data_IF_549157775847
#
_entry.id   IF_549157775847
#
_cell.length_a   1.000
_cell.length_b   1.000
_cell.length_c   1.000
_cell.angle_alpha   90.00
_cell.angle_beta   90.00
_cell.angle_gamma   90.00
#
_symmetry.space_group_name_H-M   'P 1'
#
loop_
_entity.id
_entity.type
_entity.pdbx_description
1 polymer ?
#
# COMPACT_ATOMS: atom_id res chain seq x y z
N UNK A 1 7.77 -22.46 -14.67
CA UNK A 1 6.54 -22.03 -14.91
C UNK A 1 6.65 -20.74 -14.38
N UNK A 2 5.63 -19.69 -15.18
CA UNK A 2 5.04 -18.22 -14.86
C UNK A 2 4.48 -18.27 -14.17
N UNK A 3 4.34 -17.30 -13.25
CA UNK A 3 3.02 -17.58 -12.26
C UNK A 3 2.64 -15.97 -12.45
N UNK A 4 2.51 -15.74 -13.60
CA UNK A 4 2.46 -13.92 -13.42
C UNK A 4 1.33 -13.59 -13.06
N UNK A 5 0.17 -14.08 -12.40
CA UNK A 5 -1.04 -13.88 -12.32
C UNK A 5 -1.04 -14.26 -11.04
N UNK A 6 0.13 -14.42 -9.76
CA UNK A 6 0.08 -14.67 -8.35
C UNK A 6 -0.41 -12.61 -7.36
N UNK A 7 -0.36 -11.94 -8.51
CA UNK A 7 -0.31 -10.87 -7.79
C UNK A 7 -1.90 -10.26 -7.36
N UNK A 8 -2.33 -9.95 -5.98
CA UNK A 8 -3.53 -9.69 -6.04
C UNK A 8 -3.80 -8.51 -5.55
N UNK A 9 -4.47 -7.84 -6.44
CA UNK A 9 -5.02 -5.90 -6.62
C UNK A 9 -6.27 -5.84 -6.23
N UNK A 10 -6.23 -4.93 -4.94
CA UNK A 10 -7.37 -4.50 -4.07
C UNK A 10 -7.71 -3.24 -4.75
N UNK A 11 -8.82 -2.92 -4.06
CA UNK A 11 -9.16 -1.54 -4.20
C UNK A 11 -9.33 -0.82 -2.82
N UNK A 12 -8.92 -0.23 -2.92
CA UNK A 12 -8.10 0.98 -1.18
C UNK A 12 -9.00 2.28 -0.91
N UNK A 13 -9.55 2.65 -0.34
CA UNK A 13 -10.07 4.33 -0.15
C UNK A 13 -9.51 4.56 0.72
N UNK A 14 -8.80 5.43 0.53
CA UNK A 14 -7.44 6.79 1.53
C UNK A 14 -8.19 8.01 1.60
N UNK A 15 -7.76 8.31 2.90
CA UNK A 15 -8.82 9.71 3.91
C UNK A 15 -9.74 10.21 3.30
N UNK A 16 -11.04 8.92 2.89
CA UNK A 16 -12.10 8.68 2.60
C UNK A 16 -12.77 9.65 1.28
N UNK A 17 -11.50 9.86 0.85
CA UNK A 17 -11.52 11.17 -0.59
C UNK A 17 -10.98 10.11 -1.81
N UNK A 18 -10.77 9.46 -1.68
CA UNK A 18 -9.79 8.45 -3.28
C UNK A 18 -9.39 7.08 -3.22
N UNK A 19 -10.24 6.50 -3.82
CA UNK A 19 -10.13 4.98 -4.29
C UNK A 19 -9.34 4.67 -5.18
N UNK A 20 -8.20 3.79 -4.96
CA UNK A 20 -7.37 3.54 -5.75
C UNK A 20 -6.78 1.82 -5.74
N UNK A 21 -6.48 1.37 -6.96
CA UNK A 21 -6.01 0.23 -6.97
C UNK A 21 -4.48 0.11 -5.87
N UNK A 22 -4.08 -0.76 -5.03
CA UNK A 22 -3.44 -1.51 -4.97
C UNK A 22 -2.82 -2.72 -4.75
N UNK A 23 -1.04 -3.47 -5.16
CA UNK A 23 -1.76 -4.46 -4.68
C UNK A 23 -1.17 -5.05 -3.77
N UNK A 24 -1.61 -6.21 -3.31
CA UNK A 24 -1.35 -7.00 -1.52
C UNK A 24 0.49 -7.46 -1.93
N UNK A 25 1.01 -7.00 -1.21
CA UNK A 25 2.89 -7.12 -0.59
C UNK A 25 3.32 -7.25 0.67
N UNK A 26 3.15 -8.85 1.08
CA UNK A 26 3.79 -9.22 2.42
C UNK A 26 5.52 -9.42 2.55
N UNK A 27 5.62 -9.05 1.11
CA UNK A 27 7.14 -8.70 1.22
C UNK A 27 7.62 -7.57 1.49
N UNK A 28 6.70 -6.13 1.53
CA UNK A 28 6.72 -4.96 1.89
C UNK A 28 6.39 -4.76 3.74
N UNK A 29 7.57 -4.08 4.03
CA UNK A 29 6.95 -3.64 5.76
C UNK A 29 6.43 -2.78 5.76
N UNK A 30 6.22 -1.60 4.39
CA UNK A 30 5.57 -0.71 4.85
C UNK A 30 4.58 -0.40 3.62
N UNK A 31 3.20 0.40 3.88
CA UNK A 31 2.35 0.56 2.99
C UNK A 31 2.93 1.81 1.83
N UNK A 32 3.02 1.75 0.23
CA UNK A 32 3.92 2.75 -0.18
C UNK A 32 2.76 3.51 -1.22
N UNK A 33 2.67 4.62 -2.06
CA UNK A 33 1.74 5.30 -2.54
C UNK A 33 2.56 5.65 -3.49
N UNK A 34 2.05 6.00 -4.67
CA UNK A 34 2.97 6.62 -5.61
C UNK A 34 2.83 8.13 -5.52
N UNK A 35 3.91 9.10 -6.03
CA UNK A 35 3.91 10.49 -6.16
C UNK A 35 2.47 11.24 -6.63
N UNK A 36 1.88 10.48 -7.93
CA UNK A 36 0.78 11.12 -8.31
C UNK A 36 -0.62 10.65 -7.48
N UNK A 37 -0.59 9.83 -6.32
CA UNK A 37 -1.37 9.74 -5.81
C UNK A 37 -1.36 10.28 -4.56
N UNK A 38 -0.40 10.52 -3.95
CA UNK A 38 0.01 11.31 -2.93
C UNK A 38 -0.59 13.19 -3.09
N UNK A 39 -0.26 13.60 -4.85
CA UNK A 39 -0.24 14.45 -5.05
C UNK A 39 -1.69 14.83 -4.81
N UNK A 40 -3.07 13.79 -5.45
CA UNK A 40 -4.21 13.91 -5.10
C UNK A 40 -4.75 13.75 -4.13
N UNK A 41 -4.10 13.36 -3.42
CA UNK A 41 -4.70 13.35 -1.98
C UNK A 41 -3.89 14.62 -0.73
N UNK A 42 -3.05 15.25 -1.67
CA UNK A 42 -3.03 16.96 -0.91
C UNK A 42 -1.77 16.69 0.00
N UNK A 43 -1.03 15.65 -0.40
CA UNK A 43 -0.14 15.31 0.62
C UNK A 43 1.82 15.74 0.31
N UNK A 44 2.04 16.53 1.21
CA UNK A 44 3.13 17.13 0.86
C UNK A 44 4.51 16.56 2.16
N UNK A 45 4.91 15.97 1.24
CA UNK A 45 6.24 15.88 2.41
C UNK A 45 7.49 16.69 2.65
N UNK A 46 7.69 18.03 2.17
CA UNK A 46 8.05 19.09 2.54
C UNK A 46 9.37 19.56 2.53
N UNK A 47 10.26 19.91 2.41
CA UNK A 47 11.29 20.05 1.52
C UNK A 47 12.56 19.29 2.39
N UNK A 48 12.09 18.72 3.57
CA UNK A 48 13.43 18.25 4.02
C UNK A 48 12.53 16.95 4.69
N UNK A 49 12.19 15.75 3.74
CA UNK A 49 10.99 14.71 4.48
C UNK A 49 11.78 13.70 4.90
N UNK A 50 11.47 13.34 6.09
CA UNK A 50 11.93 11.99 6.83
C UNK A 50 11.92 10.68 5.84
N UNK A 51 13.01 10.33 5.65
CA UNK A 51 12.80 9.06 4.53
C UNK A 51 13.45 7.68 5.25
N UNK A 52 13.01 6.70 4.88
CA UNK A 52 13.45 5.38 5.70
C UNK A 52 14.00 4.55 4.55
N UNK A 53 15.38 3.54 5.03
CA UNK A 53 15.20 2.30 3.96
C UNK A 53 14.12 1.58 4.34
N UNK A 54 13.51 1.06 3.08
CA UNK A 54 12.57 -0.74 3.69
C UNK A 54 12.80 -1.32 2.48
N UNK A 55 11.99 -2.56 3.34
CA UNK A 55 12.08 -3.69 2.45
C UNK A 55 11.05 -4.00 1.53
N UNK A 56 11.07 -3.97 0.29
CA UNK A 56 9.96 -4.24 -0.90
C UNK A 56 9.86 -4.92 -1.42
N UNK A 57 9.49 -6.28 -1.79
CA UNK A 57 9.23 -7.32 -2.97
C UNK A 57 10.51 -6.91 -4.37
N UNK A 58 10.40 -5.99 -4.54
CA UNK A 58 11.65 -5.30 -5.89
C UNK A 58 12.98 -4.68 -5.05
N UNK A 59 13.30 -5.30 -3.70
CA UNK A 59 14.23 -5.03 -3.22
C UNK A 59 14.25 -3.87 -2.31
N UNK A 60 15.33 -3.09 -1.72
CA UNK A 60 15.37 -2.02 -1.05
C UNK A 60 14.92 -0.39 -1.82
N UNK A 61 14.54 0.01 -0.98
CA UNK A 61 14.25 1.53 -1.14
C UNK A 61 14.49 2.22 -0.30
N UNK A 62 14.71 3.65 -0.18
CA UNK A 62 14.59 4.69 0.44
C UNK A 62 13.37 5.96 -0.10
N UNK A 63 12.97 6.11 1.00
CA UNK A 63 11.75 7.05 0.47
C UNK A 63 10.96 7.94 1.60
N UNK A 64 10.87 8.63 1.19
CA UNK A 64 10.01 9.76 2.06
C UNK A 64 8.89 9.37 2.74
N UNK A 65 8.67 9.32 4.40
CA UNK A 65 7.63 8.81 4.62
C UNK A 65 6.61 10.03 5.23
N UNK A 66 5.30 9.42 5.04
CA UNK A 66 4.07 10.63 5.29
C UNK A 66 2.90 9.40 6.36
N UNK A 67 1.91 10.11 7.08
CA UNK A 67 1.07 9.56 7.70
C UNK A 67 -0.22 10.08 6.80
N UNK A 68 -0.71 8.34 6.27
CA UNK A 68 -2.16 8.74 5.89
C UNK A 68 -3.03 8.90 7.07
N UNK A 69 -4.21 9.53 6.67
CA UNK A 69 -5.06 10.14 8.08
C UNK A 69 -6.04 8.51 7.79
N UNK A 70 -6.69 7.99 6.74
CA UNK A 70 -6.94 6.41 7.02
C UNK A 70 -6.66 6.42 5.40
N UNK A 71 -6.74 4.32 5.23
CA UNK A 71 -6.81 3.84 4.81
C UNK A 71 -7.55 2.63 4.88
N UNK A 72 -8.65 2.38 4.29
CA UNK A 72 -9.97 1.29 4.27
C UNK A 72 -9.72 0.44 3.57
N UNK A 73 -9.96 -0.85 3.33
CA UNK A 73 -9.69 -2.15 2.00
C UNK A 73 -11.07 -2.71 3.05
N UNK A 74 -12.12 -2.94 2.23
CA UNK A 74 -13.37 -4.02 2.42
C UNK A 74 -13.88 -3.85 3.64
N UNK A 75 -13.94 -2.35 3.85
CA UNK A 75 -14.79 -1.93 5.23
C UNK A 75 -14.08 -2.07 6.43
N UNK A 76 -12.30 -2.84 6.31
CA UNK A 76 -11.41 -2.35 7.53
C UNK A 76 -10.60 -0.99 7.30
N UNK A 77 -10.57 -0.46 8.28
CA UNK A 77 -9.88 1.47 8.26
C UNK A 77 -8.65 1.14 9.21
N UNK A 78 -7.84 1.47 9.12
CA UNK A 78 -6.81 1.65 9.62
C UNK A 78 -6.86 3.21 9.40
N UNK A 79 -6.13 3.86 10.56
CA UNK A 79 -5.74 5.60 10.85
C UNK A 79 -4.45 5.66 11.32
N UNK A 80 -3.65 7.07 10.84
CA UNK A 80 -2.61 7.45 10.86
C UNK A 80 -1.61 6.71 10.27
N UNK A 81 -1.54 5.50 9.52
CA UNK A 81 -0.55 4.70 8.85
C UNK A 81 0.39 5.54 8.35
N UNK A 82 2.15 5.10 8.41
CA UNK A 82 2.75 5.50 8.18
C UNK A 82 2.54 4.67 6.85
N UNK A 83 3.16 5.79 5.74
CA UNK A 83 3.17 5.64 4.23
C UNK A 83 4.19 6.43 3.50
N UNK A 84 5.09 5.26 2.79
CA UNK A 84 6.05 5.69 1.85
C UNK A 84 5.48 6.26 1.18
N UNK A 85 6.06 7.60 0.11
CA UNK A 85 5.79 8.06 -1.22
C UNK A 85 6.64 7.57 -2.25
N UNK A 86 6.88 7.12 -3.04
CA UNK A 86 7.89 6.77 -4.00
C UNK A 86 7.09 6.13 -5.38
N UNK A 87 7.81 6.01 -6.35
CA UNK A 87 7.16 5.51 -7.85
C UNK A 87 7.40 4.20 -8.04
N UNK A 88 8.31 3.51 -6.93
CA UNK A 88 8.48 2.19 -7.24
C UNK A 88 7.13 0.74 -7.07
N UNK A 89 6.26 1.40 -7.63
CA UNK A 89 4.84 0.54 -7.86
C UNK A 89 5.24 -0.69 -8.61
N UNK A 90 4.74 -1.75 -8.75
CA UNK A 90 5.33 -2.79 -9.43
C UNK A 90 4.56 -2.98 -10.82
N UNK A 91 3.60 -2.05 -11.03
CA UNK A 91 2.10 -2.11 -11.96
C UNK A 91 1.57 -1.01 -12.48
N UNK A 92 1.99 -0.13 -13.60
CA UNK A 92 1.88 0.70 -13.66
C UNK A 92 -0.03 0.97 -13.64
N UNK A 93 -0.41 0.29 -13.71
CA UNK A 93 -2.07 0.63 -13.13
C UNK A 93 -2.74 0.54 -11.85
N UNK A 94 -1.48 0.21 -10.83
CA UNK A 94 -1.88 0.43 -9.55
C UNK A 94 -1.11 1.75 -8.84
N UNK A 95 -1.88 2.07 -7.89
CA UNK A 95 -1.28 3.27 -7.09
C UNK A 95 -0.11 3.09 -6.03
N UNK A 96 -0.15 2.14 -5.65
CA UNK A 96 0.85 1.43 -4.46
C UNK A 96 0.52 0.31 -4.05
N UNK A 97 1.59 -0.18 -2.55
CA UNK A 97 1.63 -1.31 -2.71
C UNK A 97 0.79 -1.30 -0.98
N UNK A 98 -0.13 -2.30 -0.68
CA UNK A 98 -0.51 -2.31 0.70
C UNK A 98 0.50 -3.58 1.50
N UNK A 99 1.32 -3.02 2.52
CA UNK A 99 2.43 -3.46 3.14
C UNK A 99 1.90 -4.30 4.27
N UNK A 100 2.34 -4.67 5.22
CA UNK A 100 2.36 -5.14 6.64
C UNK A 100 2.37 -4.39 7.69
N UNK A 101 2.48 -3.23 7.44
CA UNK A 101 1.61 -2.68 8.44
C UNK A 101 0.68 -1.77 8.63
N UNK A 102 -0.25 -2.51 7.51
CA UNK A 102 -1.69 -2.11 7.33
C UNK A 102 -2.10 -3.78 7.38
N UNK A 103 -1.47 -4.76 6.31
CA UNK A 103 -1.89 -6.04 6.75
C UNK A 103 -1.89 -7.10 8.07
N UNK A 104 -0.58 -6.92 8.71
CA UNK A 104 -0.61 -7.28 10.15
C UNK A 104 -1.96 -7.01 10.93
N UNK A 105 -2.72 -6.22 10.86
CA UNK A 105 -3.44 -5.86 12.12
C UNK A 105 -4.88 -6.67 11.83
N UNK A 106 -4.48 -7.67 10.83
CA UNK A 106 -6.01 -8.42 10.57
C UNK A 106 -5.44 -10.07 10.58
N UNK A 107 -6.24 -10.78 10.90
CA UNK A 107 -6.41 -11.91 9.69
C UNK A 107 -6.47 -11.87 8.69
N UNK A 108 -5.52 -12.69 7.80
CA UNK A 108 -5.77 -12.42 6.38
C UNK A 108 -5.59 -13.59 5.64
N UNK A 109 -6.83 -13.75 4.71
CA UNK A 109 -6.49 -15.01 3.70
C UNK A 109 -6.24 -14.50 2.16
N UNK A 110 -5.21 -14.98 1.48
CA UNK A 110 -5.20 -14.48 0.18
C UNK A 110 -5.34 -15.58 -0.82
N UNK A 111 -6.25 -15.29 -1.68
CA UNK A 111 -6.55 -16.06 -2.76
C UNK A 111 -5.98 -15.63 -3.74
N UNK A 112 -4.90 -15.92 -4.08
CA UNK A 112 -4.04 -15.63 -5.61
C UNK A 112 -5.00 -16.27 -6.88
N UNK A 113 -5.83 -17.50 -6.80
CA UNK A 113 -6.12 -18.15 -8.11
C UNK A 113 -7.19 -16.85 -8.44
N UNK A 114 -7.94 -16.62 -6.99
CA UNK A 114 -9.56 -15.59 -7.20
C UNK A 114 -8.72 -14.09 -7.05
N UNK A 115 -7.63 -13.95 -7.08
CA UNK A 115 -7.31 -12.59 -6.76
C UNK A 115 -8.50 -11.23 -5.88
N UNK A 116 -8.40 -12.32 -4.69
CA UNK A 116 -9.50 -11.99 -3.63
C UNK A 116 -8.52 -12.11 -2.33
N UNK A 117 -8.65 -11.08 -1.62
CA UNK A 117 -8.11 -10.60 -0.22
C UNK A 117 -8.97 -10.57 0.81
N UNK A 118 -9.10 -11.40 1.89
CA UNK A 118 -10.43 -11.50 3.20
C UNK A 118 -9.51 -11.32 3.78
N UNK A 119 -10.29 -9.96 4.97
CA UNK A 119 -9.35 -9.62 6.29
C UNK A 119 -10.53 -9.99 7.43
N UNK A 120 -9.92 -9.96 8.76
CA UNK A 120 -10.87 -10.16 9.31
C UNK A 120 -10.25 -9.74 10.64
N UNK A 121 -11.05 -8.59 11.68
CA UNK A 121 -9.96 -8.63 13.00
C UNK A 121 -9.76 -9.70 13.72
N UNK A 122 -8.66 -9.19 14.11
CA UNK A 122 -7.93 -10.20 15.50
C UNK A 122 -8.63 -9.59 16.66
#
# INVERSE_FOLDING_TARGET
MERHGEVVIIQATLNNKRSAKFVVDTGASYTLISNALARDLSIDVGPSPKTLQFQTANGLIEAPVTSLESIAVGGMEIRNLPTAVHDAVPDPQVAGLLGLNFLSNFRMDIDTQKGMLHLEKK
#
